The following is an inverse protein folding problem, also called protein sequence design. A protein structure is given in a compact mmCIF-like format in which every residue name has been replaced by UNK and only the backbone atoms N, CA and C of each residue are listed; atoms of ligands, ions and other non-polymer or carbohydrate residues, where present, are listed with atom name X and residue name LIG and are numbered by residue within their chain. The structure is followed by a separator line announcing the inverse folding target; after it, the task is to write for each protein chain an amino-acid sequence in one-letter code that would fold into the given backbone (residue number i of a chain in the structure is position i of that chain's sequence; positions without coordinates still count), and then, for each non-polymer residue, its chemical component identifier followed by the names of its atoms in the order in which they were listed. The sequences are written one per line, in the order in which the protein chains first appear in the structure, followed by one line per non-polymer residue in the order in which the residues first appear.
data_IF_503181138127
#
_entry.id   IF_503181138127
#
_cell.length_a   1.000
_cell.length_b   1.000
_cell.length_c   1.000
_cell.angle_alpha   90.00
_cell.angle_beta   90.00
_cell.angle_gamma   90.00
#
_symmetry.space_group_name_H-M   'P 1'
#
loop_
_entity.id
_entity.type
_entity.pdbx_description
1 polymer ?
#
# COMPACT_ATOMS: atom_id res chain seq x y z
N UNK A 1 -40.21 -5.62 -3.91
CA UNK A 1 -40.13 -4.14 -3.01
C UNK A 1 -38.84 -4.68 -2.99
N UNK A 2 -37.72 -3.32 -3.30
CA UNK A 2 -36.92 -3.49 -3.17
C UNK A 2 -36.27 -2.94 -1.69
N UNK A 3 -35.37 -3.58 -0.96
CA UNK A 3 -34.78 -3.46 -0.03
C UNK A 3 -33.63 -2.58 -0.13
N UNK A 4 -33.99 -1.22 0.83
CA UNK A 4 -32.56 -0.55 0.62
C UNK A 4 -31.56 -1.00 1.60
N UNK A 5 -30.55 -1.07 1.24
CA UNK A 5 -28.90 -1.17 1.42
C UNK A 5 -28.79 0.31 2.87
N UNK A 6 -29.20 -0.11 3.57
CA UNK A 6 -28.31 0.87 5.01
C UNK A 6 -27.29 0.68 4.83
N UNK A 7 -26.40 1.45 3.68
CA UNK A 7 -25.26 1.64 4.45
C UNK A 7 -24.84 2.48 5.54
N UNK A 8 -23.95 1.60 6.54
CA UNK A 8 -23.31 1.87 7.95
C UNK A 8 -22.88 3.10 7.74
N UNK A 9 -23.27 3.85 7.51
CA UNK A 9 -21.86 5.27 7.50
C UNK A 9 -22.00 4.87 9.19
N UNK A 10 -20.70 4.26 9.36
CA UNK A 10 -19.68 4.26 10.68
C UNK A 10 -19.17 6.01 10.60
N UNK A 11 -19.51 6.14 12.06
CA UNK A 11 -19.80 7.79 12.16
C UNK A 11 -18.52 8.41 11.46
N UNK A 12 -18.55 9.42 11.08
CA UNK A 12 -17.87 10.75 10.73
C UNK A 12 -17.17 11.03 11.56
N UNK A 13 -15.75 11.00 12.34
CA UNK A 13 -14.67 11.85 13.10
C UNK A 13 -14.93 13.39 12.53
N UNK A 14 -15.33 13.78 13.64
CA UNK A 14 -15.82 15.07 13.85
C UNK A 14 -15.26 15.98 12.29
N UNK A 15 -16.10 16.44 11.37
CA UNK A 15 -15.74 16.94 9.97
C UNK A 15 -14.76 18.40 10.32
N UNK A 16 -15.33 19.16 11.47
CA UNK A 16 -14.19 20.41 11.84
C UNK A 16 -12.72 19.94 12.13
N UNK A 17 -12.77 18.61 13.10
CA UNK A 17 -11.32 18.56 13.14
C UNK A 17 -10.23 17.98 11.55
N UNK A 18 -11.06 17.54 10.45
CA UNK A 18 -10.77 17.28 9.42
C UNK A 18 -10.57 18.64 8.55
N UNK A 19 -11.37 19.73 8.67
CA UNK A 19 -11.14 21.15 8.30
C UNK A 19 -10.36 21.69 8.95
N UNK A 20 -9.90 21.61 10.15
CA UNK A 20 -8.64 22.36 10.69
C UNK A 20 -7.67 22.01 10.36
N UNK A 21 -6.96 20.45 10.37
CA UNK A 21 -5.87 19.69 9.68
C UNK A 21 -5.45 19.71 8.18
N UNK A 22 -6.89 20.13 7.47
CA UNK A 22 -6.88 20.43 5.70
C UNK A 22 -6.08 21.77 5.95
N UNK A 23 -6.64 22.95 6.87
CA UNK A 23 -5.97 24.29 7.03
C UNK A 23 -4.86 24.38 7.30
N UNK A 24 -4.25 23.81 8.69
CA UNK A 24 -3.09 23.65 9.43
C UNK A 24 -2.03 23.45 8.54
N UNK A 25 -2.34 22.28 7.32
CA UNK A 25 -1.47 21.95 6.44
C UNK A 25 -0.98 22.50 5.49
N UNK A 26 -2.55 23.32 4.87
CA UNK A 26 -2.38 24.10 3.49
C UNK A 26 -1.36 25.96 3.99
N UNK A 27 -1.63 25.96 5.40
CA UNK A 27 -1.02 27.00 5.75
C UNK A 27 0.48 27.01 5.86
N UNK A 28 0.96 25.79 6.60
CA UNK A 28 2.28 25.09 6.50
C UNK A 28 2.77 25.04 4.97
N UNK A 29 1.81 24.36 4.05
CA UNK A 29 2.75 24.43 2.72
C UNK A 29 2.93 25.53 1.92
N UNK A 30 1.58 26.61 2.09
CA UNK A 30 2.03 27.87 1.68
C UNK A 30 3.26 28.43 2.28
N UNK A 31 3.82 28.41 3.31
CA UNK A 31 4.93 29.34 3.88
C UNK A 31 6.02 28.53 3.54
N UNK A 32 6.17 26.85 3.19
CA UNK A 32 7.29 26.18 2.71
C UNK A 32 7.62 26.92 1.14
N UNK A 33 6.44 26.61 0.20
CA UNK A 33 6.47 27.06 -1.25
C UNK A 33 6.91 28.66 -1.15
N UNK A 34 6.89 29.26 -0.51
CA UNK A 34 7.15 30.73 -0.99
C UNK A 34 8.30 30.54 0.11
N UNK A 35 9.12 29.64 0.67
CA UNK A 35 10.38 29.73 0.62
C UNK A 35 11.29 28.95 0.25
N UNK A 36 10.74 28.71 -0.87
CA UNK A 36 11.46 27.02 -1.87
C UNK A 36 12.42 28.22 -3.09
N UNK A 37 13.76 28.42 -2.94
CA UNK A 37 14.14 29.56 -4.34
C UNK A 37 13.79 29.27 -5.78
N UNK A 38 13.74 27.49 -5.80
CA UNK A 38 13.37 26.84 -6.80
C UNK A 38 12.16 26.95 -7.44
N UNK A 39 10.63 27.12 -6.46
CA UNK A 39 9.54 27.68 -7.30
C UNK A 39 9.44 29.10 -7.17
N UNK A 40 10.17 29.98 -6.37
CA UNK A 40 10.23 31.44 -6.68
C UNK A 40 10.65 31.92 -8.03
N UNK A 41 11.17 31.57 -8.92
CA UNK A 41 12.08 31.33 -9.92
C UNK A 41 11.17 31.40 -11.40
N UNK A 42 10.04 31.05 -11.14
CA UNK A 42 9.33 30.43 -12.55
C UNK A 42 8.13 31.57 -13.21
N UNK A 43 8.10 31.48 -14.49
CA UNK A 43 7.45 32.70 -14.86
C UNK A 43 5.87 32.90 -14.84
N UNK A 44 5.84 34.10 -14.61
CA UNK A 44 4.66 34.63 -13.66
C UNK A 44 3.00 33.42 -14.51
N UNK A 45 3.53 33.14 -15.33
CA UNK A 45 2.17 32.57 -15.79
C UNK A 45 1.98 30.68 -15.04
N UNK A 46 3.13 30.36 -15.11
CA UNK A 46 3.54 28.82 -14.64
C UNK A 46 3.26 29.39 -13.00
N UNK A 47 3.29 30.40 -12.31
CA UNK A 47 3.19 30.53 -11.10
C UNK A 47 1.82 30.51 -10.71
N UNK A 48 0.69 31.57 -11.33
CA UNK A 48 -0.38 31.43 -11.66
C UNK A 48 -1.25 30.12 -12.01
N UNK A 49 -0.63 29.53 -12.69
CA UNK A 49 -1.38 27.77 -12.87
C UNK A 49 -0.66 26.45 -11.22
N UNK A 50 0.45 27.11 -11.26
CA UNK A 50 0.36 26.37 -10.37
C UNK A 50 -0.02 26.33 -8.69
N UNK A 51 -0.17 27.86 -8.41
CA UNK A 51 -1.25 28.34 -7.45
C UNK A 51 -2.77 27.59 -7.69
N UNK A 52 -3.52 28.02 -8.81
CA UNK A 52 -4.65 27.51 -9.23
C UNK A 52 -4.67 26.32 -9.09
N UNK A 53 -3.78 25.30 -9.49
CA UNK A 53 -3.62 24.01 -9.20
C UNK A 53 -3.62 23.61 -7.43
N UNK A 54 -2.85 24.48 -7.00
CA UNK A 54 -2.51 23.86 -5.54
C UNK A 54 -4.34 24.35 -4.85
N UNK A 55 -4.68 25.45 -4.98
CA UNK A 55 -5.75 25.82 -4.38
C UNK A 55 -6.71 24.68 -4.52
N UNK A 56 -6.99 24.20 -6.27
CA UNK A 56 -7.70 22.98 -6.39
C UNK A 56 -7.85 21.93 -5.28
N UNK A 57 -6.63 21.50 -5.47
CA UNK A 57 -6.09 20.30 -4.74
C UNK A 57 -6.61 20.58 -3.32
N UNK A 58 -6.18 21.64 -2.73
CA UNK A 58 -6.70 21.70 -1.08
C UNK A 58 -8.42 21.69 -0.85
N UNK A 59 -8.40 22.23 -1.71
CA UNK A 59 -10.02 22.51 -1.89
C UNK A 59 -10.47 20.62 -1.86
N UNK A 60 -10.37 20.07 -3.03
CA UNK A 60 -10.63 18.47 -3.34
C UNK A 60 -10.11 17.89 -1.72
N UNK A 61 -8.81 17.89 -1.50
CA UNK A 61 -8.07 16.84 -0.59
C UNK A 61 -9.26 17.38 0.93
N UNK A 62 -9.62 18.69 0.95
CA UNK A 62 -11.02 19.16 2.38
C UNK A 62 -12.25 18.14 2.39
N UNK A 63 -12.21 18.36 0.78
CA UNK A 63 -14.36 17.69 0.78
C UNK A 63 -13.73 15.93 1.13
N UNK A 64 -12.61 15.22 0.66
CA UNK A 64 -12.42 13.72 0.90
C UNK A 64 -11.91 13.69 2.22
N UNK A 65 -11.54 14.47 2.87
CA UNK A 65 -11.26 13.97 4.16
C UNK A 65 -12.63 14.45 5.63
N UNK A 66 -13.24 15.16 4.85
CA UNK A 66 -14.59 15.31 5.41
C UNK A 66 -15.68 14.36 5.01
N UNK A 67 -15.85 14.03 3.60
CA UNK A 67 -16.81 13.22 3.07
C UNK A 67 -16.70 11.64 3.12
N UNK A 68 -15.24 11.43 2.48
CA UNK A 68 -14.83 10.00 2.82
C UNK A 68 -15.11 9.91 1.10
N UNK A 69 -15.56 11.00 0.16
CA UNK A 69 -15.47 10.40 -1.25
C UNK A 69 -14.48 11.12 -2.16
N UNK A 70 -13.55 10.54 -2.68
CA UNK A 70 -12.15 10.58 -3.24
C UNK A 70 -12.30 10.98 -4.97
N UNK A 71 -13.48 10.65 -5.42
CA UNK A 71 -13.91 10.64 -6.89
C UNK A 71 -13.00 12.06 -7.61
N UNK A 72 -13.60 13.28 -7.28
CA UNK A 72 -13.23 14.70 -7.57
C UNK A 72 -12.03 15.08 -7.36
N UNK A 73 -11.11 14.19 -6.26
CA UNK A 73 -9.75 14.38 -6.15
C UNK A 73 -9.14 13.87 -7.38
N UNK A 74 -9.14 12.44 -7.33
CA UNK A 74 -9.26 11.37 -8.01
C UNK A 74 -8.60 11.99 -9.45
N UNK A 75 -10.36 12.09 -10.13
CA UNK A 75 -10.34 12.96 -11.23
C UNK A 75 -9.25 13.77 -11.36
N UNK A 76 -9.28 14.99 -10.56
CA UNK A 76 -8.19 16.53 -10.18
C UNK A 76 -6.64 15.82 -10.93
N UNK A 77 -6.56 14.88 -10.00
CA UNK A 77 -4.55 14.37 -10.16
C UNK A 77 -4.52 13.63 -11.80
N UNK A 78 -5.63 13.18 -12.18
CA UNK A 78 -5.48 12.14 -13.73
C UNK A 78 -5.27 12.91 -14.36
N UNK A 79 -6.23 14.41 -14.51
CA UNK A 79 -6.37 15.24 -15.61
C UNK A 79 -4.86 15.77 -15.20
N UNK A 80 -4.37 16.00 -14.08
CA UNK A 80 -2.88 16.70 -13.92
C UNK A 80 -1.54 15.78 -14.71
N UNK A 81 -1.63 14.30 -14.03
CA UNK A 81 -0.69 13.87 -14.71
C UNK A 81 -0.88 13.78 -16.40
N UNK A 82 -2.06 13.74 -17.14
CA UNK A 82 -2.05 13.73 -18.41
C UNK A 82 -1.39 14.99 -19.15
N UNK A 83 -1.48 16.59 -18.21
CA UNK A 83 -1.00 17.51 -18.54
C UNK A 83 0.40 17.18 -18.55
N UNK A 84 1.12 16.51 -17.58
CA UNK A 84 2.60 16.46 -17.36
C UNK A 84 3.07 16.06 -18.41
N UNK A 85 2.58 14.87 -18.54
CA UNK A 85 2.91 13.83 -19.68
C UNK A 85 2.80 14.77 -20.96
N UNK A 86 1.80 15.48 -21.10
CA UNK A 86 2.17 16.21 -22.62
C UNK A 86 2.55 17.24 -22.73
N UNK A 87 3.40 17.77 -21.25
CA UNK A 87 4.37 18.64 -21.43
C UNK A 87 6.17 17.74 -21.86
N UNK A 88 6.02 16.54 -21.95
CA UNK A 88 6.67 15.59 -21.69
C UNK A 88 7.69 15.57 -20.57
N UNK A 89 7.22 15.90 -19.33
CA UNK A 89 8.20 15.63 -17.93
C UNK A 89 8.33 14.72 -17.62
N UNK A 90 9.25 14.02 -17.11
CA UNK A 90 10.33 13.03 -16.87
C UNK A 90 9.69 12.08 -15.99
N UNK A 91 8.82 11.23 -15.73
CA UNK A 91 8.36 10.41 -15.05
C UNK A 91 8.74 9.90 -14.00
N UNK A 92 10.08 9.93 -13.55
CA UNK A 92 10.94 10.00 -12.51
C UNK A 92 10.79 10.94 -11.18
N UNK A 93 10.70 12.31 -12.06
CA UNK A 93 10.38 13.50 -11.47
C UNK A 93 9.39 13.74 -10.92
N UNK A 94 8.30 13.37 -11.80
CA UNK A 94 7.03 12.95 -10.96
C UNK A 94 6.79 12.79 -10.12
N UNK A 95 7.31 11.55 -9.52
CA UNK A 95 6.92 10.45 -9.23
C UNK A 95 7.56 11.14 -7.81
N UNK A 96 8.99 11.30 -7.87
CA UNK A 96 10.12 12.20 -7.13
C UNK A 96 9.22 13.65 -5.91
N UNK A 97 8.54 14.08 -6.95
CA UNK A 97 8.00 14.89 -6.33
C UNK A 97 6.14 15.01 -5.90
N UNK A 98 5.75 13.96 -5.94
CA UNK A 98 4.32 13.61 -5.72
C UNK A 98 4.84 12.93 -4.24
N UNK A 99 5.53 12.04 -3.81
CA UNK A 99 6.30 11.82 -3.09
C UNK A 99 6.80 12.57 -2.26
N UNK A 100 7.46 13.60 -2.28
CA UNK A 100 7.96 14.72 -1.25
C UNK A 100 6.18 15.45 -0.69
N UNK A 101 5.71 15.96 -1.85
CA UNK A 101 4.16 16.10 -1.02
C UNK A 101 3.06 15.10 -0.15
N UNK A 102 3.64 14.30 -0.43
CA UNK A 102 2.81 13.15 0.43
C UNK A 102 3.79 13.26 1.68
N UNK A 103 5.07 13.12 1.47
CA UNK A 103 6.05 13.50 3.14
C UNK A 103 5.61 14.21 3.70
N UNK A 104 5.60 15.33 3.57
CA UNK A 104 4.87 16.54 3.74
C UNK A 104 3.60 16.77 4.56
N UNK A 105 2.69 16.15 3.68
CA UNK A 105 1.53 16.35 4.15
C UNK A 105 1.25 14.86 5.38
N UNK A 106 1.65 13.99 5.43
CA UNK A 106 1.92 13.09 6.40
C UNK A 106 2.92 13.52 7.82
N UNK A 107 3.88 14.11 7.12
CA UNK A 107 4.22 14.78 8.98
C UNK A 107 3.48 16.21 9.51
N UNK A 108 2.62 16.86 8.23
CA UNK A 108 1.84 18.09 9.07
C UNK A 108 0.30 16.98 9.57
N UNK A 109 -0.11 15.89 9.42
CA UNK A 109 -1.11 14.85 9.44
C UNK A 109 -0.37 14.65 11.63
N UNK A 110 0.65 14.13 11.06
CA UNK A 110 0.96 13.45 12.54
C UNK A 110 1.28 14.60 13.77
N UNK A 111 1.78 15.74 13.11
CA UNK A 111 2.13 17.01 14.15
C UNK A 111 0.83 17.31 14.69
N UNK A 112 -0.55 17.72 13.80
CA UNK A 112 -1.88 18.11 14.28
C UNK A 112 -2.27 16.57 15.02
N UNK A 113 -1.96 15.45 14.72
CA UNK A 113 -2.65 14.35 15.89
C UNK A 113 -1.72 14.42 17.49
N UNK A 114 -0.47 14.86 17.29
CA UNK A 114 -0.05 15.30 18.37
C UNK A 114 -0.34 16.44 18.98
N UNK A 115 -0.36 17.33 18.52
CA UNK A 115 -1.04 18.59 19.06
C UNK A 115 -2.23 18.91 19.65
N UNK A 116 -3.26 17.73 19.14
CA UNK A 116 -4.42 17.84 19.23
C UNK A 116 -5.43 16.96 20.15
N UNK A 117 -5.31 17.33 21.60
CA UNK A 117 -5.90 16.92 22.67
C UNK A 117 -7.28 15.78 22.52
N UNK A 118 -8.30 15.74 21.83
CA UNK A 118 -9.41 15.92 20.78
C UNK A 118 -8.85 14.43 20.75
N UNK A 119 -8.00 14.31 19.77
CA UNK A 119 -7.54 13.28 18.77
C UNK A 119 -6.54 12.28 19.78
N UNK A 120 -5.24 13.28 20.51
CA UNK A 120 -4.26 12.12 20.94
C UNK A 120 -5.08 11.27 22.20
N UNK A 121 -6.08 12.11 22.76
CA UNK A 121 -7.35 11.09 23.79
C UNK A 121 -7.85 10.24 23.44
N UNK A 122 -7.94 9.64 22.30
CA UNK A 122 -8.92 9.01 21.53
C UNK A 122 -8.46 8.21 20.36
N UNK A 123 -7.84 7.34 20.77
CA UNK A 123 -6.68 6.37 19.83
C UNK A 123 -7.56 6.09 19.17
N UNK A 124 -8.65 5.46 18.79
CA UNK A 124 -9.47 4.91 17.55
C UNK A 124 -9.85 6.20 16.65
N UNK A 125 -10.21 7.65 17.02
CA UNK A 125 -10.28 8.16 15.86
C UNK A 125 -8.97 8.94 15.65
N UNK A 126 -7.78 9.08 15.90
CA UNK A 126 -6.61 9.04 15.56
C UNK A 126 -6.49 8.08 14.42
N UNK A 127 -6.79 7.09 14.74
CA UNK A 127 -6.33 5.82 13.77
C UNK A 127 -7.15 5.80 12.49
N UNK A 128 -8.25 6.34 12.87
CA UNK A 128 -9.30 6.08 11.53
C UNK A 128 -8.85 7.31 10.71
N UNK A 129 -8.72 8.65 11.19
CA UNK A 129 -7.87 10.00 10.55
C UNK A 129 -6.62 9.49 9.66
N UNK A 130 -5.82 8.76 10.60
CA UNK A 130 -4.71 8.67 9.99
C UNK A 130 -4.37 7.36 8.51
N UNK A 131 -5.55 6.77 8.99
CA UNK A 131 -5.69 5.52 8.39
C UNK A 131 -6.20 6.29 6.56
N UNK A 132 -7.47 7.12 7.34
CA UNK A 132 -8.11 7.82 5.47
C UNK A 132 -6.94 8.73 5.12
N UNK A 133 -6.04 9.18 5.72
CA UNK A 133 -4.80 10.04 5.34
C UNK A 133 -3.87 9.62 4.51
N UNK A 134 -3.30 8.57 5.33
CA UNK A 134 -2.73 7.44 4.30
C UNK A 134 -3.13 6.99 2.88
N UNK A 135 -4.75 6.24 3.37
CA UNK A 135 -5.27 6.18 2.15
C UNK A 135 -5.47 6.98 1.01
N UNK A 136 -5.68 8.15 1.48
CA UNK A 136 -5.61 9.58 0.31
C UNK A 136 -4.23 9.54 0.02
N UNK A 137 -3.38 9.93 0.64
CA UNK A 137 -1.58 10.02 0.25
C UNK A 137 -1.59 8.98 -1.14
N UNK A 138 -1.74 7.35 -0.61
CA UNK A 138 -1.73 6.35 -1.53
C UNK A 138 -2.65 6.70 -2.86
N UNK A 139 -4.01 7.41 -3.15
CA UNK A 139 -4.34 7.59 -3.95
C UNK A 139 -4.01 8.92 -5.14
N UNK A 140 -3.20 9.42 -4.29
CA UNK A 140 -2.72 10.77 -4.94
C UNK A 140 -1.52 10.52 -6.00
N UNK A 141 -0.55 9.64 -5.41
CA UNK A 141 0.62 9.15 -6.39
C UNK A 141 0.06 7.99 -7.61
N UNK A 142 -0.86 7.26 -7.21
CA UNK A 142 -1.58 6.23 -8.14
C UNK A 142 -2.14 6.72 -9.18
N UNK A 143 -3.46 8.06 -9.04
CA UNK A 143 -4.26 8.88 -9.89
C UNK A 143 -3.11 9.68 -10.93
N UNK A 144 -2.42 10.06 -10.33
CA UNK A 144 -1.19 11.19 -10.88
C UNK A 144 -0.59 10.16 -11.61
N UNK A 145 -0.16 9.10 -11.48
CA UNK A 145 1.21 8.17 -12.55
C UNK A 145 -0.21 7.62 -13.35
N UNK A 146 -0.96 7.28 -13.16
CA UNK A 146 -2.39 6.52 -14.24
C UNK A 146 -2.56 7.72 -15.24
N UNK A 147 -2.98 8.89 -14.45
CA UNK A 147 -2.92 10.13 -15.56
C UNK A 147 -1.84 10.00 -16.68
N UNK A 148 -0.41 10.06 -16.18
CA UNK A 148 0.31 10.13 -17.02
C UNK A 148 0.32 9.23 -17.98
N UNK A 149 0.15 7.80 -17.40
CA UNK A 149 0.02 6.80 -18.44
C UNK A 149 -0.69 6.40 -19.17
N UNK A 150 -2.04 7.08 -19.26
CA UNK A 150 -3.03 7.00 -20.23
C UNK A 150 -2.94 8.32 -21.51
N UNK A 151 -1.84 9.27 -21.03
CA UNK A 151 -1.61 10.26 -22.15
C UNK A 151 -0.72 9.37 -23.04
N UNK A 152 0.25 8.55 -22.17
CA UNK A 152 1.55 7.91 -23.03
C UNK A 152 1.02 7.17 -24.65
N UNK A 153 -0.16 6.67 -23.69
CA UNK A 153 -0.56 5.38 -24.56
C UNK A 153 -1.81 5.74 -25.43
N UNK A 154 -2.57 7.15 -25.18
CA UNK A 154 -3.02 7.64 -26.06
C UNK A 154 -2.96 8.07 -27.15
N UNK A 155 -1.01 8.64 -27.40
CA UNK A 155 -0.22 8.93 -28.09
C UNK A 155 0.52 7.75 -28.80
N UNK A 156 0.40 6.28 -28.09
CA UNK A 156 1.10 5.31 -28.60
C UNK A 156 0.20 4.40 -29.65
N UNK A 157 -0.77 3.78 -28.60
CA UNK A 157 -2.07 2.74 -29.00
C UNK A 157 -3.24 2.97 -28.80
N UNK A 158 -4.07 4.41 -28.69
CA UNK A 158 -5.41 4.81 -28.89
C UNK A 158 -5.78 4.50 -27.41
N UNK A 159 -7.26 4.66 -26.99
CA UNK A 159 -7.31 4.67 -25.80
C UNK A 159 -7.90 3.22 -24.76
N UNK A 160 -7.25 2.84 -24.43
CA UNK A 160 -7.65 1.53 -23.40
C UNK A 160 -8.48 1.77 -22.33
N UNK A 161 -9.46 1.51 -22.11
CA UNK A 161 -10.74 1.66 -21.43
C UNK A 161 -10.23 0.94 -19.57
N UNK A 162 -10.30 2.07 -18.73
CA UNK A 162 -9.53 1.35 -17.44
C UNK A 162 -11.16 0.94 -17.07
N UNK A 163 -11.26 -0.40 -16.68
CA UNK A 163 -12.00 -0.82 -15.53
C UNK A 163 -11.38 -1.12 -14.28
N UNK A 164 -12.00 -0.72 -13.10
CA UNK A 164 -11.27 -1.04 -11.67
C UNK A 164 -10.71 -2.52 -11.92
N UNK A 165 -9.62 -3.68 -11.68
CA UNK A 165 -8.92 -4.23 -11.77
C UNK A 165 -9.02 -5.25 -10.52
N UNK A 166 -9.16 -5.95 -10.33
CA UNK A 166 -8.80 -7.04 -8.84
C UNK A 166 -7.54 -7.05 -8.53
N UNK A 167 -7.19 -6.85 -7.47
CA UNK A 167 -5.96 -7.03 -7.01
C UNK A 167 -4.95 -8.48 -7.45
N UNK A 168 -5.38 -9.19 -7.87
CA UNK A 168 -5.14 -10.23 -8.45
C UNK A 168 -4.67 -9.79 -10.02
N UNK A 169 -5.32 -9.21 -10.46
CA UNK A 169 -5.35 -9.01 -12.20
C UNK A 169 -4.36 -7.64 -12.19
N UNK A 170 -4.24 -6.59 -10.91
CA UNK A 170 -2.94 -5.72 -10.90
C UNK A 170 -1.87 -6.22 -10.75
N UNK A 171 -1.65 -7.35 -9.90
CA UNK A 171 -0.27 -8.29 -9.54
C UNK A 171 0.03 -9.43 -11.15
N UNK A 172 -0.91 -9.63 -11.54
CA UNK A 172 -0.77 -10.06 -13.07
C UNK A 172 -0.02 -9.34 -13.98
N UNK A 173 -0.42 -8.26 -14.46
CA UNK A 173 0.04 -7.33 -15.26
C UNK A 173 1.34 -6.52 -14.31
N UNK A 174 1.54 -6.49 -13.20
CA UNK A 174 2.87 -6.20 -12.90
C UNK A 174 3.44 -7.62 -13.36
N UNK A 175 3.56 -8.57 -13.44
CA UNK A 175 4.08 -9.92 -13.45
C UNK A 175 4.48 -9.60 -14.59
N UNK A 176 3.87 -9.39 -15.62
CA UNK A 176 4.12 -9.48 -17.31
C UNK A 176 4.93 -8.19 -17.61
N UNK A 177 4.53 -6.67 -17.51
CA UNK A 177 5.78 -5.77 -17.12
C UNK A 177 7.26 -5.83 -16.70
N UNK A 178 6.80 -6.74 -15.76
CA UNK A 178 8.54 -7.13 -15.09
C UNK A 178 9.38 -8.30 -16.11
N UNK A 179 8.71 -9.07 -17.12
CA UNK A 179 8.95 -9.70 -17.48
C UNK A 179 9.44 -9.46 -19.12
N UNK A 180 8.93 -8.18 -19.33
CA UNK A 180 9.56 -7.44 -20.73
C UNK A 180 10.39 -6.51 -20.12
N UNK A 181 10.50 -6.15 -19.03
CA UNK A 181 12.06 -5.37 -18.46
C UNK A 181 13.63 -6.20 -18.65
N UNK A 182 12.93 -7.34 -18.82
CA UNK A 182 14.35 -8.43 -19.26
C UNK A 182 14.98 -7.86 -20.45
N UNK A 183 14.23 -7.70 -21.60
CA UNK A 183 14.42 -6.76 -22.57
C UNK A 183 15.00 -5.45 -22.84
N UNK A 184 14.77 -4.68 -21.68
CA UNK A 184 14.85 -3.31 -21.71
C UNK A 184 15.97 -2.90 -20.32
N UNK A 185 16.13 -3.65 -19.72
CA UNK A 185 17.81 -3.23 -18.46
C UNK A 185 19.00 -3.83 -19.42
N UNK A 186 19.91 -3.42 -19.13
CA UNK A 186 21.60 -3.81 -19.62
C UNK A 186 21.29 -5.26 -18.58
N UNK A 187 22.76 -6.02 -18.95
CA UNK A 187 23.85 -7.09 -18.56
C UNK A 187 23.81 -6.48 -16.92
N UNK A 188 23.93 -6.92 -15.86
CA UNK A 188 24.31 -7.16 -14.56
C UNK A 188 23.45 -6.02 -13.72
N UNK A 189 22.27 -5.14 -14.49
CA UNK A 189 21.27 -4.70 -13.52
C UNK A 189 20.39 -5.11 -12.98
N UNK A 190 20.32 -6.66 -13.10
CA UNK A 190 19.53 -7.17 -12.67
C UNK A 190 19.80 -8.69 -11.84
N UNK A 191 19.43 -9.25 -10.86
CA UNK A 191 19.84 -10.73 -11.12
C UNK A 191 18.31 -11.62 -10.53
N UNK A 192 18.46 -12.82 -10.57
CA UNK A 192 17.25 -13.96 -10.26
C UNK A 192 18.00 -14.66 -8.91
N UNK A 193 17.35 -14.25 -7.51
CA UNK A 193 17.61 -15.22 -6.78
C UNK A 193 16.34 -16.15 -6.50
N UNK A 194 16.52 -17.52 -6.58
CA UNK A 194 15.82 -18.64 -5.42
C UNK A 194 16.05 -18.42 -4.12
N UNK A 195 14.98 -18.92 -3.42
CA UNK A 195 15.13 -19.23 -1.47
C UNK A 195 13.95 -20.33 -1.42
N UNK A 196 14.63 -20.51 -0.59
CA UNK A 196 13.52 -22.33 -0.49
C UNK A 196 12.57 -21.93 1.43
N UNK A 197 11.42 -22.72 1.57
CA UNK A 197 10.41 -22.35 2.31
C UNK A 197 11.96 -22.11 3.59
N UNK A 198 11.54 -21.46 4.61
CA UNK A 198 11.69 -21.01 5.73
C UNK A 198 13.47 -20.41 5.39
N UNK A 199 14.01 -20.08 4.62
CA UNK A 199 14.70 -19.34 4.23
C UNK A 199 14.65 -17.62 4.54
N UNK A 200 15.94 -16.65 5.03
CA UNK A 200 15.88 -15.55 5.05
C UNK A 200 16.37 -15.30 3.99
N UNK A 201 15.80 -13.82 3.52
CA UNK A 201 16.45 -13.31 1.66
C UNK A 201 17.85 -12.32 2.14
N UNK A 202 18.18 -11.89 3.35
CA UNK A 202 19.03 -11.26 3.84
C UNK A 202 19.77 -11.63 4.62
N UNK A 203 20.92 -12.36 4.75
CA UNK A 203 22.20 -12.31 5.59
C UNK A 203 23.05 -10.88 5.66
N UNK A 204 23.08 -10.86 6.90
CA UNK A 204 23.62 -8.88 7.58
C UNK A 204 24.85 -8.94 6.90
N UNK A 205 25.35 -10.04 6.08
CA UNK A 205 26.69 -9.37 5.51
C UNK A 205 26.63 -9.58 3.76
N UNK A 206 25.30 -9.59 3.01
CA UNK A 206 25.39 -9.26 1.80
C UNK A 206 23.77 -8.67 1.21
N UNK A 207 24.30 -6.89 2.00
CA UNK A 207 23.15 -5.90 1.30
C UNK A 207 23.39 -4.95 0.66
N UNK A 208 22.81 -5.28 -0.68
CA UNK A 208 22.98 -4.19 -1.91
C UNK A 208 21.95 -2.86 -1.20
N UNK A 209 22.02 -1.86 -1.26
CA UNK A 209 21.40 -0.81 -0.76
C UNK A 209 20.84 -0.43 -2.17
N UNK A 210 19.38 0.45 -1.85
CA UNK A 210 18.75 0.89 -3.55
C UNK A 210 18.42 -0.04 -4.24
N UNK A 211 17.52 -0.92 -3.93
CA UNK A 211 17.00 -2.28 -4.47
C UNK A 211 15.79 -2.59 -4.53
N UNK A 212 15.42 -3.16 -5.33
CA UNK A 212 13.65 -3.39 -5.41
C UNK A 212 13.47 -4.78 -5.62
N UNK A 213 12.91 -5.42 -5.13
CA UNK A 213 12.46 -6.60 -4.94
C UNK A 213 11.14 -7.07 -5.66
N UNK A 214 11.32 -8.12 -6.67
CA UNK A 214 10.22 -8.36 -7.28
C UNK A 214 9.59 -9.76 -7.42
N UNK A 215 8.72 -10.38 -6.57
CA UNK A 215 8.37 -11.59 -6.21
C UNK A 215 7.77 -12.13 -7.29
N UNK A 216 8.69 -12.53 -8.44
CA UNK A 216 8.54 -13.22 -9.84
C UNK A 216 7.26 -14.98 -9.68
N UNK A 217 7.67 -15.03 -8.17
CA UNK A 217 6.79 -17.06 -8.16
C UNK A 217 7.37 -17.15 -6.59
N UNK A 218 6.31 -17.51 -5.41
CA UNK A 218 6.74 -17.82 -4.08
C UNK A 218 5.30 -16.82 -3.38
N UNK A 219 5.86 -16.91 -2.19
CA UNK A 219 5.11 -15.96 -1.34
C UNK A 219 6.83 -15.41 0.30
N UNK A 220 6.63 -14.54 0.76
CA UNK A 220 7.12 -13.90 1.24
C UNK A 220 6.70 -13.26 2.99
N UNK A 221 7.29 -13.19 3.78
CA UNK A 221 6.84 -12.46 4.76
C UNK A 221 7.97 -11.93 5.37
N UNK A 222 7.02 -10.13 5.39
CA UNK A 222 8.09 -9.04 6.13
C UNK A 222 7.94 -8.90 7.23
N UNK A 223 8.89 -9.11 8.46
CA UNK A 223 8.70 -8.90 9.57
C UNK A 223 9.95 -8.37 10.38
N UNK A 224 10.10 -7.34 11.26
CA UNK A 224 10.72 -6.69 12.31
C UNK A 224 11.00 -7.55 13.48
N UNK A 225 11.88 -7.96 14.14
CA UNK A 225 12.07 -8.18 15.94
C UNK A 225 11.97 -7.22 16.98
N UNK A 226 11.44 -7.37 17.61
CA UNK A 226 11.42 -6.30 18.49
C UNK A 226 12.27 -6.49 19.69
N UNK A 227 13.06 -5.56 20.25
CA UNK A 227 14.18 -5.76 21.49
C UNK A 227 14.02 -7.05 22.65
N UNK A 228 12.55 -6.89 22.73
CA UNK A 228 12.50 -8.94 23.50
C UNK A 228 12.21 -10.45 22.78
N UNK A 229 12.72 -9.80 21.47
CA UNK A 229 13.05 -10.96 20.51
C UNK A 229 11.59 -11.79 19.59
N UNK A 230 10.71 -10.82 20.32
CA UNK A 230 9.22 -11.48 19.53
C UNK A 230 9.44 -11.08 18.06
N UNK A 231 9.03 -11.60 16.93
CA UNK A 231 8.64 -11.12 15.75
C UNK A 231 7.34 -10.64 15.44
N UNK A 232 7.29 -9.59 14.60
CA UNK A 232 6.09 -8.70 14.35
C UNK A 232 5.50 -8.65 12.69
N UNK A 233 4.92 -9.34 12.64
CA UNK A 233 4.59 -9.09 10.98
C UNK A 233 4.19 -8.29 10.51
N UNK A 234 4.77 -7.90 9.61
CA UNK A 234 4.26 -6.52 8.70
C UNK A 234 3.34 -6.65 7.23
N UNK A 235 3.98 -7.31 6.55
CA UNK A 235 3.16 -7.80 5.62
C UNK A 235 3.18 -9.63 4.90
N UNK A 236 2.30 -9.75 4.24
CA UNK A 236 2.88 -11.39 3.58
C UNK A 236 2.68 -11.24 2.12
N UNK A 237 3.70 -11.01 1.28
CA UNK A 237 3.93 -10.69 -0.28
C UNK A 237 3.78 -12.01 -0.75
N UNK A 238 3.37 -12.09 -2.28
CA UNK A 238 3.43 -13.34 -2.93
C UNK A 238 3.69 -12.64 -4.61
N UNK A 239 3.31 -13.50 -5.60
CA UNK A 239 3.55 -13.24 -7.33
C UNK A 239 2.92 -12.18 -7.47
N UNK A 240 4.03 -11.18 -8.31
CA UNK A 240 3.30 -9.93 -8.65
C UNK A 240 3.72 -8.12 -7.58
N UNK A 241 4.09 -8.81 -6.22
CA UNK A 241 4.67 -8.10 -5.27
C UNK A 241 6.01 -7.25 -5.15
N UNK A 242 6.11 -6.90 -5.07
CA UNK A 242 7.23 -5.23 -5.03
C UNK A 242 7.58 -4.72 -3.59
N UNK A 243 8.32 -5.18 -3.29
CA UNK A 243 9.20 -4.59 -2.12
C UNK A 243 10.59 -3.73 -2.28
N UNK A 244 11.00 -2.91 -1.60
CA UNK A 244 11.98 -2.62 -1.10
C UNK A 244 12.89 -2.37 0.33
N UNK A 245 14.41 -2.24 0.31
CA UNK A 245 14.88 -1.95 1.51
C UNK A 245 15.72 -0.94 1.36
N UNK A 246 15.89 -0.02 2.57
CA UNK A 246 16.68 1.11 2.67
C UNK A 246 17.41 1.73 1.56
N UNK A 247 16.43 2.66 0.89
CA UNK A 247 16.32 3.36 -0.12
C UNK A 247 17.60 4.54 0.50
N UNK A 248 18.62 5.16 0.01
CA UNK A 248 19.52 6.14 0.08
C UNK A 248 19.16 7.35 -0.16
N UNK A 249 18.73 8.27 0.40
CA UNK A 249 17.71 9.74 0.46
C UNK A 249 16.41 9.60 0.46
N UNK A 250 16.01 8.61 1.08
CA UNK A 250 14.51 8.11 1.03
C UNK A 250 14.14 9.11 2.81
N UNK A 251 13.35 9.99 3.00
CA UNK A 251 12.70 10.66 4.63
C UNK A 251 13.32 9.44 5.20
N UNK A 252 13.79 9.52 6.30
CA UNK A 252 14.10 8.24 7.69
C UNK A 252 12.66 8.14 8.34
N UNK A 253 12.88 6.71 7.87
CA UNK A 253 12.00 6.02 8.46
C UNK A 253 11.07 5.29 7.14
N UNK A 254 11.46 5.63 6.07
CA UNK A 254 9.96 4.80 5.06
C UNK A 254 10.40 3.45 4.63
N UNK A 255 12.09 3.36 4.70
CA UNK A 255 12.49 1.93 4.21
C UNK A 255 12.94 1.37 6.09
N UNK A 256 12.70 0.62 6.86
CA UNK A 256 13.57 0.10 7.70
C UNK A 256 13.77 -0.92 7.37
N UNK A 257 15.26 -1.14 8.05
CA UNK A 257 15.62 -2.71 8.35
C UNK A 257 14.85 -3.81 8.68
N UNK A 258 14.31 -4.17 7.76
CA UNK A 258 12.97 -5.73 7.66
C UNK A 258 13.56 -6.92 7.55
N UNK A 259 13.40 -7.62 8.07
CA UNK A 259 13.80 -9.30 7.65
C UNK A 259 12.59 -9.64 6.56
N UNK A 260 12.91 -10.71 5.94
CA UNK A 260 12.60 -10.97 4.38
C UNK A 260 12.58 -12.89 4.66
N UNK A 261 11.41 -13.50 5.15
CA UNK A 261 11.13 -14.47 4.91
C UNK A 261 10.87 -15.39 4.19
N UNK A 262 11.17 -16.68 3.33
CA UNK A 262 10.70 -16.95 2.07
C UNK A 262 9.18 -18.08 3.02
N UNK A 263 7.98 -18.09 2.73
CA UNK A 263 7.24 -18.91 3.13
C UNK A 263 7.09 -20.35 2.20
N UNK A 264 7.52 -20.10 1.07
CA UNK A 264 7.48 -21.35 0.09
C UNK A 264 8.82 -20.93 -0.61
N UNK A 265 8.87 -21.91 -1.73
CA UNK A 265 9.61 -21.94 -3.13
C UNK A 265 9.73 -20.73 -3.46
N UNK A 266 10.60 -19.97 -3.34
CA UNK A 266 10.18 -18.34 -3.83
C UNK A 266 11.19 -17.97 -5.19
N UNK A 267 10.83 -17.06 -5.59
CA UNK A 267 11.96 -16.86 -6.90
C UNK A 267 11.64 -15.01 -7.18
N UNK A 268 12.71 -14.39 -6.91
CA UNK A 268 12.63 -13.16 -6.92
C UNK A 268 13.96 -12.32 -7.96
N UNK A 269 13.43 -11.27 -8.38
CA UNK A 269 14.02 -10.54 -9.13
C UNK A 269 14.98 -9.50 -8.35
N UNK A 270 15.72 -8.70 -8.64
CA UNK A 270 16.73 -8.18 -7.70
C UNK A 270 16.69 -7.01 -9.34
N UNK A 271 16.26 -5.77 -8.81
CA UNK A 271 16.24 -4.72 -9.68
C UNK A 271 17.50 -3.71 -8.79
N UNK A 272 18.05 -2.76 -9.34
CA UNK A 272 19.20 -1.53 -9.06
C UNK A 272 18.34 -0.27 -9.60
N UNK A 273 18.37 0.45 -8.43
CA UNK A 273 17.16 1.71 -8.56
C UNK A 273 17.58 2.43 -9.54
N UNK A 274 18.73 2.41 -10.35
CA UNK A 274 18.91 2.68 -11.69
C UNK A 274 18.64 2.70 -12.71
N UNK A 275 18.67 0.77 -13.21
CA UNK A 275 17.85 0.32 -13.66
C UNK A 275 16.10 0.17 -14.12
N UNK A 276 15.40 0.47 -12.54
CA UNK A 276 13.99 0.44 -12.23
C UNK A 276 13.88 2.10 -13.17
N UNK A 277 14.81 3.12 -12.83
CA UNK A 277 14.48 4.50 -13.42
C UNK A 277 14.15 4.49 -14.61
N UNK A 278 14.90 3.84 -15.30
CA UNK A 278 15.36 3.96 -16.99
C UNK A 278 13.80 2.58 -17.50
N UNK A 279 13.57 1.77 -16.87
CA UNK A 279 12.47 1.06 -16.84
C UNK A 279 11.52 1.90 -17.00
N UNK A 280 11.05 2.38 -16.04
CA UNK A 280 10.08 3.95 -15.49
C UNK A 280 9.65 4.52 -16.54
N UNK A 281 11.26 5.01 -16.92
CA UNK A 281 11.04 6.18 -18.19
C UNK A 281 10.21 5.54 -19.88
N UNK A 282 10.90 4.52 -20.09
CA UNK A 282 10.41 3.69 -20.91
C UNK A 282 9.06 3.17 -21.42
N UNK A 283 8.71 2.43 -20.02
CA UNK A 283 7.55 1.97 -19.84
C UNK A 283 6.92 2.33 -18.42
N UNK A 284 5.67 3.57 -18.47
CA UNK A 284 5.13 3.98 -17.85
C UNK A 284 4.64 3.19 -16.83
N UNK A 285 3.76 2.20 -16.93
CA UNK A 285 3.19 1.11 -16.71
C UNK A 285 4.36 0.91 -15.08
N UNK A 286 5.27 0.28 -15.87
CA UNK A 286 5.72 -0.21 -15.03
C UNK A 286 6.09 0.51 -13.29
N UNK A 287 5.94 1.98 -13.38
CA UNK A 287 5.63 2.67 -12.07
C UNK A 287 4.41 2.82 -11.78
N UNK A 288 3.65 2.66 -12.32
CA UNK A 288 2.34 2.25 -12.35
C UNK A 288 1.70 1.28 -11.53
N UNK A 289 2.54 0.05 -12.06
CA UNK A 289 2.80 -1.38 -11.17
C UNK A 289 2.71 -1.44 -9.96
N UNK A 290 4.26 -0.92 -9.63
CA UNK A 290 4.69 -0.42 -8.69
C UNK A 290 4.17 0.08 -7.20
N UNK A 291 3.61 1.55 -8.01
CA UNK A 291 2.95 2.11 -6.71
C UNK A 291 1.66 1.62 -6.52
N UNK A 292 0.99 0.96 -7.49
CA UNK A 292 -0.11 0.18 -6.72
C UNK A 292 0.28 -1.03 -5.84
N UNK A 293 1.82 -1.87 -5.96
CA UNK A 293 2.07 -2.52 -5.03
C UNK A 293 2.27 -2.26 -3.71
N UNK A 294 3.29 -0.88 -3.84
CA UNK A 294 2.98 -0.52 -2.41
C UNK A 294 1.51 0.32 -1.69
N UNK A 295 0.83 0.76 -2.53
CA UNK A 295 -0.25 1.25 -2.21
C UNK A 295 -0.99 0.33 -1.20
N UNK A 296 -0.85 -0.99 -1.66
CA UNK A 296 -1.57 -2.52 -1.32
C UNK A 296 -0.89 -2.70 0.02
N UNK A 297 0.69 -2.50 -0.02
CA UNK A 297 0.95 -3.18 1.21
C UNK A 297 0.52 -2.09 2.16
N UNK A 298 0.49 -0.78 1.54
CA UNK A 298 -0.04 0.39 3.01
C UNK A 298 -1.57 0.08 3.30
N UNK A 299 -2.10 -0.37 2.60
CA UNK A 299 -3.84 -0.59 3.12
C UNK A 299 -3.52 -2.21 4.00
N UNK A 300 -2.85 -3.15 3.91
CA UNK A 300 -2.41 -3.99 4.60
C UNK A 300 -1.87 -3.65 5.86
N UNK A 301 -0.79 -3.15 6.23
CA UNK A 301 -0.17 -2.42 7.47
C UNK A 301 -1.02 -1.86 8.14
N UNK A 302 -2.50 -0.97 7.88
CA UNK A 302 -3.43 -0.18 8.18
C UNK A 302 -4.24 -1.10 8.71
N UNK A 303 -4.84 -2.27 7.57
CA UNK A 303 -6.16 -3.35 8.22
C UNK A 303 -5.40 -3.67 9.69
N UNK A 304 -3.84 -4.00 9.87
CA UNK A 304 -3.36 -4.35 10.82
C UNK A 304 -3.34 -3.73 12.16
N UNK A 305 -3.23 -2.69 11.81
CA UNK A 305 -3.22 -2.04 13.03
C UNK A 305 -4.77 -1.62 13.25
N UNK A 306 -5.36 -1.01 12.58
CA UNK A 306 -7.28 -1.44 12.78
C UNK A 306 -7.90 -2.61 13.86
N UNK A 307 -6.98 -3.79 13.26
CA UNK A 307 -6.89 -4.88 13.74
C UNK A 307 -6.55 -4.88 15.53
N UNK A 308 -5.16 -4.34 15.60
CA UNK A 308 -4.42 -4.30 16.97
C UNK A 308 -5.68 -3.40 17.77
N UNK A 309 -6.11 -2.27 17.83
CA UNK A 309 -7.04 -1.28 17.94
C UNK A 309 -8.38 -2.03 18.44
N UNK A 310 -9.19 -3.45 17.94
CA UNK A 310 -9.94 -4.51 18.04
C UNK A 310 -9.69 -5.12 19.50
N UNK A 311 -11.13 -4.99 20.18
CA UNK A 311 -10.77 -5.85 21.43
C UNK A 311 -10.74 -7.54 21.32
N UNK A 312 -11.75 -7.94 20.30
CA UNK A 312 -11.22 -8.99 20.28
C UNK A 312 -10.50 -9.62 18.82
N UNK A 313 -9.67 -10.93 19.46
CA UNK A 313 -8.87 -11.81 19.17
C UNK A 313 -9.43 -12.48 17.90
N UNK A 314 -10.64 -13.14 18.34
CA UNK A 314 -11.13 -13.89 16.85
C UNK A 314 -11.43 -13.05 15.77
N UNK A 315 -12.39 -11.96 16.04
CA UNK A 315 -12.44 -11.06 15.03
C UNK A 315 -11.03 -10.59 14.16
N UNK A 316 -10.06 -10.59 14.94
CA UNK A 316 -8.64 -10.52 13.94
C UNK A 316 -8.30 -11.12 13.41
N UNK A 317 -8.61 -12.63 13.94
CA UNK A 317 -8.01 -13.77 13.71
C UNK A 317 -9.01 -13.99 12.06
N UNK A 318 -9.97 -13.83 12.01
CA UNK A 318 -11.17 -14.20 10.84
C UNK A 318 -10.19 -13.05 9.95
N UNK A 319 -9.93 -12.16 10.11
CA UNK A 319 -10.00 -10.65 9.30
C UNK A 319 -8.86 -10.77 8.85
N UNK A 320 -7.63 -12.10 9.39
CA UNK A 320 -6.52 -11.79 8.47
C UNK A 320 -6.79 -13.38 7.38
N UNK A 321 -7.16 -14.41 8.27
CA UNK A 321 -7.77 -15.34 7.30
C UNK A 321 -8.70 -15.20 5.82
N UNK A 322 -9.55 -14.25 5.94
CA UNK A 322 -10.22 -13.68 4.58
C UNK A 322 -9.58 -12.80 4.39
N UNK A 323 -8.63 -12.08 4.18
CA UNK A 323 -7.46 -11.12 3.98
C UNK A 323 -6.57 -12.19 2.89
N UNK A 324 -6.07 -12.70 3.88
CA UNK A 324 -4.97 -13.90 3.14
C UNK A 324 -5.63 -14.72 1.88
N UNK A 325 -6.85 -15.43 2.06
CA UNK A 325 -7.88 -16.19 0.96
C UNK A 325 -8.65 -15.10 0.12
N UNK A 326 -8.75 -13.94 0.15
CA UNK A 326 -8.81 -13.56 -0.68
C UNK A 326 -7.64 -12.86 -1.83
N UNK A 327 -6.18 -13.05 -1.33
CA UNK A 327 -5.01 -12.90 -1.91
C UNK A 327 -4.13 -13.69 -2.41
N UNK A 328 -4.46 -15.18 -1.37
CA UNK A 328 -3.84 -16.21 -2.03
C UNK A 328 -4.61 -17.63 -2.51
N UNK A 329 -6.01 -17.00 -1.97
CA UNK A 329 -6.96 -18.56 -1.87
C UNK A 329 -7.12 -19.17 -3.40
N UNK A 330 -6.98 -20.30 -3.25
CA UNK A 330 -7.66 -21.09 -4.40
C UNK A 330 -8.93 -21.78 -3.73
N UNK A 331 -9.91 -21.38 -5.10
CA UNK A 331 -10.91 -21.83 -5.41
C UNK A 331 -11.08 -23.67 -5.10
N UNK A 332 -11.61 -24.19 -3.91
CA UNK A 332 -11.68 -25.78 -4.40
C UNK A 332 -12.67 -26.45 -4.05
N UNK A 333 -13.51 -27.53 -4.00
CA UNK A 333 -14.87 -28.10 -3.92
C UNK A 333 -15.39 -28.19 -2.95
N UNK A 334 -13.80 -28.28 -1.77
CA UNK A 334 -14.08 -28.09 -0.31
C UNK A 334 -14.34 -26.86 0.06
N UNK A 335 -14.02 -25.54 -0.26
CA UNK A 335 -13.83 -24.43 0.34
C UNK A 335 -12.69 -23.53 -0.36
N UNK A 336 -12.31 -21.97 -0.04
CA UNK A 336 -11.30 -21.57 -0.30
C UNK A 336 -9.91 -22.07 0.22
N UNK A 337 -8.82 -22.56 -0.25
CA UNK A 337 -7.72 -23.25 0.64
C UNK A 337 -6.46 -22.07 0.53
N UNK A 338 -5.72 -21.38 1.38
CA UNK A 338 -4.89 -20.94 1.19
C UNK A 338 -3.38 -22.01 1.36
N UNK A 339 -2.68 -21.96 0.40
CA UNK A 339 -2.20 -23.15 0.24
C UNK A 339 -0.69 -22.73 0.65
N UNK A 340 0.14 -22.54 1.86
CA UNK A 340 1.31 -22.24 2.20
C UNK A 340 1.30 -22.44 4.04
N UNK A 341 2.25 -22.96 4.27
CA UNK A 341 2.16 -23.09 5.50
C UNK A 341 2.62 -22.38 6.48
N UNK A 342 1.70 -21.67 7.22
CA UNK A 342 1.20 -20.84 8.27
C UNK A 342 1.13 -21.17 10.06
N UNK A 343 1.94 -21.36 10.47
CA UNK A 343 2.49 -22.01 11.98
C UNK A 343 1.36 -20.82 12.70
N UNK A 344 0.75 -21.43 13.99
CA UNK A 344 0.25 -20.96 14.41
C UNK A 344 1.06 -20.33 15.39
N UNK A 345 2.18 -19.96 15.39
CA UNK A 345 2.90 -18.88 15.96
C UNK A 345 3.17 -17.60 15.02
N UNK A 346 3.50 -17.82 13.69
CA UNK A 346 3.06 -16.93 12.77
C UNK A 346 1.75 -16.01 12.30
N UNK A 347 0.97 -16.77 12.69
CA UNK A 347 -0.54 -16.06 13.20
C UNK A 347 -0.44 -15.37 14.24
N UNK A 348 0.37 -15.65 15.39
CA UNK A 348 0.16 -14.88 16.58
C UNK A 348 1.10 -13.72 16.73
N UNK A 349 2.25 -13.57 15.69
CA UNK A 349 2.49 -12.78 15.46
C UNK A 349 2.15 -11.69 14.43
N UNK A 350 1.08 -12.28 13.29
CA UNK A 350 0.62 -11.21 12.81
C UNK A 350 -0.33 -10.40 13.62
N UNK A 351 -1.09 -11.16 14.46
CA UNK A 351 -1.89 -10.83 15.21
C UNK A 351 -1.78 -10.03 16.90
N UNK A 352 -0.08 -9.79 16.91
CA UNK A 352 0.13 -8.91 17.69
C UNK A 352 -0.64 -9.95 19.55
N UNK A 353 -0.37 -11.37 19.55
CA UNK A 353 -1.10 -12.28 19.92
C UNK A 353 -0.18 -13.74 20.92
N UNK A 354 -0.74 -14.09 21.40
CA UNK A 354 0.21 -15.61 21.85
C UNK A 354 -0.31 -16.71 21.27
N UNK A 355 0.45 -17.49 21.06
CA UNK A 355 0.23 -19.10 19.99
C UNK A 355 -0.79 -20.07 20.92
N UNK A 356 -0.58 -19.74 22.15
CA UNK A 356 -1.82 -20.77 23.05
C UNK A 356 -2.92 -19.94 22.64
N UNK A 357 -3.50 -19.15 22.35
CA UNK A 357 -4.58 -18.43 22.35
C UNK A 357 -5.02 -18.11 20.96
N UNK A 358 -3.97 -18.06 19.30
CA UNK A 358 -4.51 -18.16 18.25
C UNK A 358 -5.13 -20.28 17.87
N UNK A 359 -3.82 -21.07 18.53
CA UNK A 359 -4.45 -22.56 18.87
C UNK A 359 -6.01 -22.61 19.47
N UNK A 360 -6.21 -21.93 20.15
CA UNK A 360 -7.46 -22.22 21.15
C UNK A 360 -8.34 -21.79 19.99
N UNK A 361 -8.24 -20.65 19.68
CA UNK A 361 -9.25 -19.81 18.59
C UNK A 361 -9.65 -20.48 17.48
N UNK A 362 -8.27 -20.84 16.80
CA UNK A 362 -8.73 -21.87 15.51
C UNK A 362 -9.69 -23.44 16.10
N UNK A 363 -8.87 -23.97 17.01
CA UNK A 363 -9.68 -25.02 17.54
C UNK A 363 -11.10 -24.78 17.71
N UNK A 364 -11.50 -23.39 18.13
CA UNK A 364 -12.68 -23.22 18.32
C UNK A 364 -13.68 -23.02 16.79
N UNK A 365 -13.23 -22.47 15.94
CA UNK A 365 -13.41 -22.10 14.41
C UNK A 365 -13.77 -23.02 13.71
N UNK A 366 -12.91 -24.64 13.93
CA UNK A 366 -12.97 -25.80 13.34
C UNK A 366 -13.56 -26.77 14.09
N UNK A 367 -14.38 -26.52 15.23
CA UNK A 367 -15.53 -27.14 15.77
C UNK A 367 -16.70 -26.48 15.06
N UNK A 368 -16.94 -25.51 15.02
CA UNK A 368 -17.87 -24.91 14.35
C UNK A 368 -18.37 -25.13 13.19
N UNK A 369 -17.05 -25.81 11.92
CA UNK A 369 -17.09 -26.09 10.72
C UNK A 369 -16.96 -25.08 9.71
N UNK A 370 -16.01 -24.08 10.43
CA UNK A 370 -15.68 -22.65 9.50
C UNK A 370 -14.33 -22.84 8.67
N UNK A 371 -13.99 -23.72 9.09
CA UNK A 371 -12.29 -23.82 8.70
C UNK A 371 -11.61 -25.67 9.06
N UNK A 372 -10.69 -25.74 8.39
CA UNK A 372 -9.69 -26.87 8.59
C UNK A 372 -8.30 -26.35 8.22
N UNK A 373 -7.38 -26.88 9.35
CA UNK A 373 -6.22 -26.04 9.41
C UNK A 373 -5.21 -27.30 9.28
N UNK A 374 -4.55 -27.27 8.40
CA UNK A 374 -3.74 -28.00 8.49
C UNK A 374 -1.73 -28.25 8.14
N UNK A 375 -1.00 -29.09 8.62
CA UNK A 375 0.41 -28.94 8.64
C UNK A 375 1.03 -27.40 7.43
N UNK A 376 0.07 -27.47 6.09
CA UNK A 376 0.88 -26.78 5.20
C UNK A 376 -0.23 -26.14 4.79
N UNK A 377 -1.08 -26.30 4.97
CA UNK A 377 -2.49 -24.77 4.43
C UNK A 377 -3.76 -24.96 5.61
N UNK A 378 -4.56 -24.10 4.86
CA UNK A 378 -5.74 -23.59 5.61
C UNK A 378 -7.00 -23.84 4.55
N UNK A 379 -8.01 -24.37 4.97
CA UNK A 379 -9.29 -24.45 4.22
C UNK A 379 -10.30 -23.63 4.58
N UNK A 380 -10.98 -22.67 4.33
CA UNK A 380 -11.84 -21.91 5.02
C UNK A 380 -13.24 -22.33 4.01
N UNK A 381 -14.18 -23.15 4.89
CA UNK A 381 -15.08 -23.71 4.69
C UNK A 381 -16.56 -22.54 3.98
N UNK A 382 -16.80 -21.80 4.44
CA UNK A 382 -17.58 -20.59 4.32
C UNK A 382 -17.20 -18.82 4.82
N UNK A 383 -16.51 -18.59 3.55
CA UNK A 383 -16.11 -16.90 3.77
C UNK A 383 -17.83 -16.06 4.51
N UNK A 384 -18.77 -16.39 3.84
CA UNK A 384 -19.73 -15.29 4.42
C UNK A 384 -20.04 -15.41 5.95
N UNK A 385 -20.45 -16.67 6.49
CA UNK A 385 -20.20 -16.85 7.92
C UNK A 385 -19.03 -16.30 8.38
N UNK A 386 -18.03 -16.73 8.29
CA UNK A 386 -16.84 -16.10 8.50
C UNK A 386 -16.85 -14.66 9.09
N UNK A 387 -17.20 -14.11 7.88
CA UNK A 387 -17.80 -12.26 7.74
C UNK A 387 -18.75 -12.09 8.64
N UNK A 388 -19.89 -13.36 8.68
CA UNK A 388 -20.58 -12.72 10.19
C UNK A 388 -20.42 -13.26 11.74
N UNK A 389 -19.23 -13.81 11.93
CA UNK A 389 -18.53 -14.31 13.08
C UNK A 389 -17.44 -13.00 13.55
N UNK A 390 -17.03 -12.34 12.47
CA UNK A 390 -16.32 -11.14 12.76
C UNK A 390 -16.95 -10.08 12.88
N UNK A 391 -18.17 -9.56 12.64
CA UNK A 391 -19.09 -8.79 13.36
C UNK A 391 -19.33 -8.64 14.18
#
# INVERSE_FOLDING_TARGET
MPLAQKSHAVGVGNPAIATRIVQSCKSRWVTHAHNNPDLCNLNPELTTQLNDFHHRLWNKLNYTLSTGNDQALLELLRAQGKEMAGMHLPLTQIIEQSGACVHSLLEMALTECETNLELSSNPKAMHQFLSRFNRMCSHLNVALVQGYTEQVDTVSHGPLHSRSKSRIEQKAETLELFTQLSSVIGPGQFSINRYRAGSFLFNSLETRQNCFYFIREGTVQLQEFLSDGRAVVLAILGRGDVFARTIQGSPAGYFRDFQVMALRETEIVLLEEEALRQAMERTPHVALGIIKSFSSQLADIQQVIEGLLSRDITSRLIHILLQLSNEFGQTTPAGTLIDFPLTHQQLADMLGSNRVTITRRLGELKKQGLLEVNKHSIILYDLERLEKVAC
#
